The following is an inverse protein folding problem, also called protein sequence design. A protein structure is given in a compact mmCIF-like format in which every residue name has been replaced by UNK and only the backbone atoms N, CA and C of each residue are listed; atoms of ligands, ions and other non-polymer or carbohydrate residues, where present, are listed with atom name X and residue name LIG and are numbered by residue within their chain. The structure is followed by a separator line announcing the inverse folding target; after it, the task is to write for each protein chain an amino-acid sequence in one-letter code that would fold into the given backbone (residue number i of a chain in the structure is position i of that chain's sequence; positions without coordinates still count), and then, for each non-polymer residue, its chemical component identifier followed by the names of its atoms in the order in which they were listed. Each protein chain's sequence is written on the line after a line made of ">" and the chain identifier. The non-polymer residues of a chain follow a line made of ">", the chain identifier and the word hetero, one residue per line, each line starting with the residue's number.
data_IF_408420484359
#
_entry.id   IF_408420484359
#
_cell.length_a   1.000
_cell.length_b   1.000
_cell.length_c   1.000
_cell.angle_alpha   90.00
_cell.angle_beta   90.00
_cell.angle_gamma   90.00
#
_symmetry.space_group_name_H-M   'P 1'
#
loop_
_entity.id
_entity.type
_entity.pdbx_description
1 polymer ?
#
# COMPACT_ATOMS: atom_id res chain seq x y z
N UNK A 1 -20.65 -15.36 22.91
CA UNK A 1 -19.71 -14.59 22.98
C UNK A 1 -18.29 -14.99 23.03
N UNK A 2 -17.79 -16.02 23.02
CA UNK A 2 -16.47 -16.29 22.39
C UNK A 2 -15.95 -16.42 21.01
N UNK A 3 -16.56 -16.67 20.08
CA UNK A 3 -16.30 -16.41 19.08
C UNK A 3 -16.04 -15.03 18.88
N UNK A 4 -16.86 -14.04 18.80
CA UNK A 4 -16.73 -13.04 18.60
C UNK A 4 -16.13 -11.83 19.40
N UNK A 5 -15.55 -12.52 20.16
CA UNK A 5 -13.96 -11.91 21.22
C UNK A 5 -13.01 -12.40 20.14
N UNK A 6 -12.50 -13.68 20.07
CA UNK A 6 -11.26 -14.10 19.54
C UNK A 6 -11.39 -13.49 17.64
N UNK A 7 -12.46 -13.02 16.96
CA UNK A 7 -12.76 -12.33 15.81
C UNK A 7 -12.12 -11.20 15.93
N UNK A 8 -12.44 -10.32 17.05
CA UNK A 8 -12.27 -9.48 17.75
C UNK A 8 -10.68 -8.86 18.03
N UNK A 9 -9.90 -9.60 18.52
CA UNK A 9 -8.82 -10.15 19.17
C UNK A 9 -7.64 -10.12 18.09
N UNK A 10 -8.34 -10.72 16.94
CA UNK A 10 -7.80 -11.33 15.52
C UNK A 10 -7.30 -9.97 14.79
N UNK A 11 -9.01 -9.26 14.46
CA UNK A 11 -8.78 -8.02 13.76
C UNK A 11 -7.64 -6.69 14.33
N UNK A 12 -7.74 -7.14 15.88
CA UNK A 12 -6.74 -5.78 16.57
C UNK A 12 -5.59 -6.14 16.49
N UNK A 13 -4.98 -7.23 16.31
CA UNK A 13 -3.71 -7.46 16.09
C UNK A 13 -3.02 -7.22 14.41
N UNK A 14 -4.19 -7.35 13.65
CA UNK A 14 -3.96 -6.97 11.92
C UNK A 14 -4.42 -5.57 11.50
N UNK A 15 -5.09 -4.54 12.55
CA UNK A 15 -5.03 -3.73 12.00
C UNK A 15 -4.31 -1.97 11.47
N UNK A 16 -3.34 -2.88 12.19
CA UNK A 16 -1.98 -1.98 11.21
C UNK A 16 -1.99 -2.17 9.72
N UNK A 17 -2.74 -2.98 9.42
CA UNK A 17 -2.96 -3.51 7.86
C UNK A 17 -4.01 -2.63 7.81
N UNK A 18 -3.82 -1.61 6.68
CA UNK A 18 -4.61 -0.53 5.86
C UNK A 18 -4.54 0.07 4.66
N UNK A 19 -5.41 -0.02 3.98
CA UNK A 19 -4.55 0.42 2.58
C UNK A 19 -4.55 1.91 2.54
N UNK A 20 -4.33 2.53 3.26
CA UNK A 20 -3.50 4.15 3.42
C UNK A 20 -1.92 4.29 4.07
N UNK A 21 -1.50 2.72 4.48
CA UNK A 21 -0.31 2.56 4.80
C UNK A 21 0.34 1.35 3.91
N UNK A 22 -0.25 1.26 2.98
CA UNK A 22 0.06 0.10 2.17
C UNK A 22 1.56 -0.21 1.61
N UNK A 23 1.62 1.52 1.03
CA UNK A 23 3.32 1.51 0.22
C UNK A 23 4.31 1.67 1.18
N UNK A 24 3.89 2.31 2.51
CA UNK A 24 4.98 1.79 3.79
C UNK A 24 4.91 0.32 4.17
N UNK A 25 4.26 -0.86 4.38
CA UNK A 25 4.51 -1.72 4.52
C UNK A 25 5.64 -2.38 3.55
N UNK A 26 4.86 -2.27 2.14
CA UNK A 26 5.59 -2.83 1.00
C UNK A 26 7.24 -2.20 1.14
N UNK A 27 7.42 -1.49 1.01
CA UNK A 27 8.85 -0.65 1.32
C UNK A 27 9.61 -1.48 2.75
N UNK A 28 9.14 -1.67 3.64
CA UNK A 28 9.17 -2.49 4.82
C UNK A 28 9.54 -3.89 4.41
N UNK A 29 8.69 -4.25 4.02
CA UNK A 29 8.85 -5.99 3.42
C UNK A 29 10.35 -6.34 2.13
N UNK A 30 10.25 -5.13 1.55
CA UNK A 30 11.26 -4.89 0.30
C UNK A 30 12.52 -4.75 1.02
N UNK A 31 12.84 -3.91 2.36
CA UNK A 31 13.45 -4.36 2.42
C UNK A 31 14.49 -5.10 3.99
N UNK A 32 13.11 -6.01 4.43
CA UNK A 32 13.22 -7.08 4.74
C UNK A 32 13.97 -8.25 4.18
N UNK A 33 13.46 -8.17 2.58
CA UNK A 33 14.16 -8.98 1.73
C UNK A 33 15.11 -8.90 1.35
N UNK A 34 16.25 -7.35 1.81
CA UNK A 34 17.42 -7.00 1.58
C UNK A 34 17.88 -7.89 2.51
N UNK A 35 17.63 -7.25 3.81
CA UNK A 35 18.12 -7.19 5.11
C UNK A 35 16.98 -7.54 6.22
N UNK A 36 16.99 -9.12 6.66
CA UNK A 36 16.28 -9.11 7.67
C UNK A 36 16.30 -8.03 8.83
N UNK A 37 17.68 -8.35 9.47
CA UNK A 37 17.90 -7.25 10.32
C UNK A 37 17.75 -5.70 10.33
N UNK A 38 17.36 -4.95 9.13
CA UNK A 38 17.21 -4.14 9.10
C UNK A 38 15.64 -3.68 9.78
N UNK A 39 14.25 -4.47 9.76
CA UNK A 39 13.09 -4.35 10.23
C UNK A 39 13.66 -4.44 11.73
N UNK A 40 12.33 -4.03 12.35
CA UNK A 40 11.55 -4.78 13.79
C UNK A 40 11.80 -5.96 13.89
N UNK A 41 11.86 -6.39 15.29
CA UNK A 41 11.34 -8.34 15.51
C UNK A 41 10.00 -8.53 15.22
N UNK A 42 8.89 -8.04 15.34
CA UNK A 42 7.57 -8.09 14.94
C UNK A 42 7.30 -7.94 13.80
N UNK A 43 8.24 -7.11 13.07
CA UNK A 43 7.88 -7.54 11.43
C UNK A 43 8.50 -8.38 10.71
N UNK A 44 9.51 -8.51 11.62
CA UNK A 44 10.78 -10.30 10.64
C UNK A 44 10.03 -11.47 10.93
N UNK A 45 8.99 -11.39 11.89
CA UNK A 45 7.96 -12.80 12.33
C UNK A 45 6.89 -12.72 11.69
N UNK A 46 6.39 -11.50 10.92
CA UNK A 46 5.38 -11.20 10.23
C UNK A 46 5.39 -11.65 8.66
N UNK A 47 6.35 -11.01 8.46
CA UNK A 47 7.24 -10.84 6.71
C UNK A 47 7.42 -12.55 6.55
N UNK A 48 8.30 -13.25 7.69
CA UNK A 48 8.74 -14.37 8.05
C UNK A 48 7.58 -15.73 7.53
N UNK A 49 6.12 -15.41 8.14
CA UNK A 49 5.09 -16.22 7.74
C UNK A 49 4.95 -16.29 6.45
N UNK A 50 4.70 -14.79 5.96
CA UNK A 50 3.96 -14.71 4.65
C UNK A 50 4.46 -15.63 3.09
N UNK A 51 5.81 -16.10 3.15
CA UNK A 51 6.75 -16.55 2.28
C UNK A 51 6.00 -16.26 0.84
N UNK A 52 6.15 -15.18 0.36
CA UNK A 52 5.72 -14.92 -0.56
C UNK A 52 7.54 -14.71 -1.20
N UNK A 53 7.34 -14.66 -2.78
CA UNK A 53 8.36 -14.52 -3.23
C UNK A 53 9.24 -12.95 -3.47
N UNK A 54 10.77 -13.23 -3.36
CA UNK A 54 11.17 -11.54 -2.63
C UNK A 54 11.44 -10.94 -4.03
N UNK A 55 11.68 -11.45 -5.26
CA UNK A 55 11.31 -11.00 -6.62
C UNK A 55 10.16 -10.07 -6.82
N UNK A 56 8.88 -10.77 -6.69
CA UNK A 56 7.69 -9.97 -6.41
C UNK A 56 7.72 -8.86 -4.94
N UNK A 57 8.06 -9.12 -3.94
CA UNK A 57 8.08 -8.63 -3.12
C UNK A 57 8.80 -6.94 -2.98
N UNK A 58 9.95 -7.08 -3.69
CA UNK A 58 10.84 -6.25 -4.29
C UNK A 58 10.09 -5.42 -5.67
N UNK A 59 9.27 -6.21 -6.68
CA UNK A 59 8.13 -5.06 -7.67
C UNK A 59 7.12 -4.63 -6.87
N UNK A 60 6.24 -5.30 -5.79
CA UNK A 60 5.20 -4.39 -5.77
C UNK A 60 5.82 -3.07 -4.82
N UNK A 61 7.17 -3.33 -4.14
CA UNK A 61 7.68 -1.64 -3.59
C UNK A 61 7.88 -0.79 -4.89
N UNK A 62 7.90 -1.35 -5.85
CA UNK A 62 8.30 -0.01 -6.75
C UNK A 62 7.08 0.91 -7.51
N UNK A 63 5.70 0.00 -6.75
CA UNK A 63 4.46 0.61 -7.03
C UNK A 63 3.76 -0.21 -8.22
N UNK A 64 2.56 0.49 -8.45
CA UNK A 64 2.10 -0.14 -9.88
C UNK A 64 2.51 0.56 -11.01
N UNK A 65 2.63 -0.75 -11.73
CA UNK A 65 3.12 -0.84 -12.92
C UNK A 65 2.18 0.19 -14.22
N UNK A 66 0.65 0.66 -13.96
CA UNK A 66 -0.36 1.63 -14.61
C UNK A 66 -0.03 2.39 -14.16
N UNK A 67 0.82 2.85 -12.87
CA UNK A 67 0.78 4.51 -12.51
C UNK A 67 1.62 5.14 -13.66
N UNK A 68 0.81 6.00 -14.31
CA UNK A 68 1.81 6.86 -15.69
C UNK A 68 1.57 8.68 -14.46
N UNK A 69 2.63 9.17 -14.96
CA UNK A 69 2.84 10.11 -14.65
C UNK A 69 2.12 11.12 -15.61
N UNK A 70 1.27 12.35 -14.93
CA UNK A 70 0.53 13.20 -15.40
C UNK A 70 -0.84 12.30 -15.47
N UNK A 71 -1.27 11.19 -15.36
CA UNK A 71 -2.51 10.64 -15.23
C UNK A 71 -3.53 10.79 -14.10
N UNK A 72 -4.71 10.82 -14.15
CA UNK A 72 -5.33 11.31 -15.31
C UNK A 72 -4.90 12.39 -16.66
N UNK A 73 -4.91 12.94 -16.66
CA UNK A 73 -4.75 14.00 -17.79
C UNK A 73 -5.62 14.94 -17.84
N UNK A 74 -5.70 16.44 -16.58
CA UNK A 74 -6.64 17.12 -16.75
C UNK A 74 -7.21 17.60 -17.57
N UNK A 75 -8.51 17.37 -18.54
CA UNK A 75 -8.77 18.14 -19.70
C UNK A 75 -9.19 19.70 -19.03
N UNK A 76 -9.12 20.57 -20.60
CA UNK A 76 -8.95 21.46 -20.58
C UNK A 76 -9.23 22.45 -21.74
N UNK A 77 -9.57 24.10 -21.75
CA UNK A 77 -10.02 24.59 -22.23
C UNK A 77 -11.76 25.47 -22.73
N UNK A 78 -11.58 26.33 -22.93
CA UNK A 78 -12.94 26.82 -23.20
C UNK A 78 -14.53 26.43 -22.93
N UNK A 79 -14.35 24.48 -23.63
CA UNK A 79 -15.95 23.94 -23.47
C UNK A 79 -15.70 22.96 -22.77
N UNK A 80 -14.69 22.74 -21.88
CA UNK A 80 -14.32 22.07 -20.51
C UNK A 80 -14.66 23.06 -19.26
N UNK A 81 -14.39 24.03 -19.64
CA UNK A 81 -14.36 25.08 -18.43
C UNK A 81 -16.31 25.83 -18.19
N UNK A 82 -16.67 25.57 -19.36
CA UNK A 82 -18.28 25.82 -19.84
C UNK A 82 -18.86 24.31 -18.88
N UNK A 83 -18.90 23.61 -18.93
CA UNK A 83 -18.87 22.39 -18.77
C UNK A 83 -18.87 22.01 -16.99
N UNK A 84 -17.94 22.33 -16.27
CA UNK A 84 -17.20 21.99 -15.22
C UNK A 84 -17.20 23.27 -14.13
N UNK A 85 -17.27 24.51 -15.08
CA UNK A 85 -17.13 26.26 -14.38
C UNK A 85 -15.44 26.19 -13.77
N UNK A 86 -14.92 25.48 -14.38
CA UNK A 86 -13.12 25.61 -13.92
C UNK A 86 -12.34 26.53 -14.90
N UNK A 87 -12.75 27.79 -14.44
CA UNK A 87 -11.60 28.72 -15.33
C UNK A 87 -10.69 29.46 -15.25
N UNK A 88 -10.35 28.37 -14.40
CA UNK A 88 -8.84 28.80 -13.31
C UNK A 88 -7.30 27.95 -13.46
N UNK A 89 -7.50 27.23 -14.63
CA UNK A 89 -6.84 26.45 -15.02
C UNK A 89 -6.26 26.71 -16.22
#
# INVERSE_FOLDING_TARGET
>A
MARQDQANDQFSLTSFLYGGNADYIDALYAAYEDDPASVDPEWQDFFAALKDDAGDVRKNAKGASWAKPSWPMQANGELVSALDGNWGL
#
